data_IF_326053516027
#
_entry.id   IF_326053516027
#
_cell.length_a   1.000
_cell.length_b   1.000
_cell.length_c   1.000
_cell.angle_alpha   90.00
_cell.angle_beta   90.00
_cell.angle_gamma   90.00
#
_symmetry.space_group_name_H-M   'P 1'
#
loop_
_entity.id
_entity.type
_entity.pdbx_description
1 polymer ?
#
# COMPACT_ATOMS: atom_id res chain seq x y z
N UNK A 1 28.55 -43.94 -73.55
CA UNK A 1 29.25 -43.29 -73.92
C UNK A 1 28.33 -41.98 -74.52
N UNK A 2 28.62 -40.52 -74.42
CA UNK A 2 27.53 -39.18 -74.36
C UNK A 2 27.07 -38.84 -72.78
N UNK A 3 27.97 -38.02 -72.09
CA UNK A 3 28.09 -36.81 -72.01
C UNK A 3 27.03 -36.39 -70.80
N UNK A 4 28.15 -35.40 -69.73
CA UNK A 4 27.42 -34.82 -68.39
C UNK A 4 26.47 -33.70 -69.08
N UNK A 5 25.55 -33.35 -68.01
CA UNK A 5 24.68 -32.03 -68.07
C UNK A 5 23.93 -31.66 -67.12
N UNK A 6 24.38 -29.84 -67.68
CA UNK A 6 24.72 -29.34 -65.95
C UNK A 6 23.08 -28.23 -66.01
N UNK A 7 22.92 -28.29 -64.69
CA UNK A 7 22.49 -26.89 -63.93
C UNK A 7 21.70 -27.06 -63.34
N UNK A 8 21.74 -26.49 -62.01
CA UNK A 8 21.54 -25.58 -60.57
C UNK A 8 19.82 -25.19 -61.05
N UNK A 9 19.30 -25.67 -59.63
CA UNK A 9 18.19 -24.45 -59.30
C UNK A 9 18.13 -24.34 -57.91
N UNK A 10 18.83 -23.72 -56.92
CA UNK A 10 18.46 -23.38 -55.66
C UNK A 10 17.26 -23.03 -55.06
N UNK A 11 16.35 -23.51 -55.01
CA UNK A 11 15.13 -23.05 -54.47
C UNK A 11 15.53 -22.09 -52.96
N UNK A 12 15.82 -21.06 -53.36
CA UNK A 12 15.71 -20.31 -52.21
C UNK A 12 14.43 -19.60 -51.49
N UNK A 13 14.06 -20.91 -50.51
CA UNK A 13 12.93 -20.32 -49.12
C UNK A 13 12.83 -19.17 -48.58
N UNK A 14 12.46 -18.47 -49.01
CA UNK A 14 12.23 -17.15 -48.72
C UNK A 14 11.11 -17.32 -47.64
N UNK A 15 12.04 -17.50 -46.72
CA UNK A 15 10.91 -17.50 -45.15
C UNK A 15 10.92 -16.39 -44.87
N UNK A 16 9.75 -15.60 -44.76
CA UNK A 16 9.02 -14.19 -44.37
C UNK A 16 9.20 -14.62 -43.35
N UNK A 17 10.51 -13.94 -42.39
CA UNK A 17 10.09 -14.00 -40.74
C UNK A 17 9.62 -12.98 -40.87
N UNK A 18 7.67 -12.41 -40.43
CA UNK A 18 7.11 -11.94 -39.92
C UNK A 18 7.39 -11.55 -38.56
N UNK A 19 8.40 -10.82 -38.35
CA UNK A 19 8.67 -9.79 -37.37
C UNK A 19 7.77 -9.32 -37.07
N UNK A 20 6.75 -9.91 -36.23
CA UNK A 20 5.65 -9.68 -35.19
C UNK A 20 5.91 -8.63 -34.44
N UNK A 21 5.94 -8.07 -34.30
CA UNK A 21 6.17 -6.68 -32.90
C UNK A 21 5.37 -7.54 -32.43
N UNK A 22 6.38 -8.26 -31.24
CA UNK A 22 5.74 -8.75 -29.78
C UNK A 22 5.63 -6.91 -29.40
N UNK A 23 4.38 -6.95 -29.25
CA UNK A 23 3.36 -5.53 -28.87
C UNK A 23 3.45 -6.13 -27.66
N UNK A 24 4.75 -5.37 -26.59
CA UNK A 24 5.35 -5.76 -25.49
C UNK A 24 3.86 -5.56 -24.42
N UNK A 25 3.29 -6.39 -23.62
CA UNK A 25 2.30 -5.94 -22.81
C UNK A 25 2.82 -4.67 -21.93
N UNK A 26 1.62 -3.41 -21.89
CA UNK A 26 1.88 -1.94 -21.32
C UNK A 26 1.46 -3.00 -19.92
N UNK A 27 2.71 -3.32 -19.27
CA UNK A 27 2.40 -3.34 -17.77
C UNK A 27 1.93 -2.05 -17.40
N UNK A 28 0.31 -1.57 -16.50
CA UNK A 28 0.17 -0.63 -15.65
C UNK A 28 1.10 -0.33 -15.00
N UNK A 29 1.80 0.46 -14.92
CA UNK A 29 2.82 1.00 -13.83
C UNK A 29 2.11 1.46 -12.60
N UNK A 30 2.61 0.55 -11.86
CA UNK A 30 1.71 0.53 -10.65
C UNK A 30 1.95 1.79 -9.73
N UNK A 31 1.24 2.85 -9.56
CA UNK A 31 1.68 3.91 -9.24
C UNK A 31 2.31 3.53 -7.49
N UNK A 32 4.07 3.80 -7.13
CA UNK A 32 4.29 3.74 -6.16
C UNK A 32 3.03 4.19 -4.64
N UNK A 33 2.74 3.63 -3.74
CA UNK A 33 1.74 4.34 -3.01
C UNK A 33 2.76 5.18 -2.02
N UNK A 34 2.56 6.34 -1.80
CA UNK A 34 3.96 6.95 -1.27
C UNK A 34 3.48 6.73 0.37
N UNK A 35 4.64 6.10 1.00
CA UNK A 35 4.97 5.78 2.08
C UNK A 35 5.77 6.74 3.20
N UNK A 36 5.08 6.50 4.48
CA UNK A 36 5.64 8.17 5.35
C UNK A 36 6.00 6.83 6.71
N UNK A 37 7.38 7.23 7.00
CA UNK A 37 7.66 5.95 7.85
C UNK A 37 7.76 6.93 8.95
N UNK A 38 7.57 6.47 10.61
CA UNK A 38 7.60 7.15 11.70
C UNK A 38 8.65 8.17 12.47
N UNK A 39 9.51 7.88 11.29
CA UNK A 39 10.69 9.00 11.56
C UNK A 39 10.69 10.38 10.89
N UNK A 40 9.43 10.29 9.85
CA UNK A 40 9.63 11.14 8.81
C UNK A 40 7.96 12.13 9.45
N UNK A 41 7.33 11.57 9.90
CA UNK A 41 6.22 12.01 10.98
C UNK A 41 6.43 12.81 12.58
N UNK A 42 7.59 12.14 12.79
CA UNK A 42 8.30 12.76 13.47
C UNK A 42 7.72 12.04 15.01
N UNK A 43 7.44 10.52 15.04
CA UNK A 43 7.01 9.39 15.88
C UNK A 43 7.93 9.75 16.99
N UNK A 44 6.90 9.53 18.59
CA UNK A 44 7.59 9.12 19.54
C UNK A 44 8.05 8.17 19.79
N UNK A 45 8.75 7.43 20.35
CA UNK A 45 9.04 6.08 20.31
C UNK A 45 8.10 5.40 21.17
N UNK A 46 7.63 3.91 20.70
CA UNK A 46 6.83 2.89 21.70
C UNK A 46 7.66 2.46 22.64
N UNK A 47 6.21 2.90 24.03
CA UNK A 47 6.94 2.34 25.54
C UNK A 47 7.50 0.63 25.53
N UNK A 48 6.79 0.20 24.48
CA UNK A 48 7.10 -1.73 24.22
C UNK A 48 6.68 -2.07 23.02
N UNK A 49 7.41 -2.97 22.37
CA UNK A 49 7.18 -3.41 21.21
C UNK A 49 6.94 -5.12 21.18
N UNK A 50 6.17 -5.71 21.28
CA UNK A 50 5.29 -7.15 21.57
C UNK A 50 5.23 -7.00 19.83
N UNK A 51 5.83 -8.29 19.48
CA UNK A 51 5.51 -9.11 18.33
C UNK A 51 4.99 -10.18 18.08
N UNK A 52 4.03 -10.47 17.08
CA UNK A 52 3.36 -11.83 16.76
C UNK A 52 4.28 -12.45 15.55
N UNK A 53 4.35 -13.71 15.59
CA UNK A 53 4.91 -14.69 14.65
C UNK A 53 3.80 -14.45 13.28
N UNK A 54 4.58 -15.37 12.44
CA UNK A 54 3.73 -15.92 11.08
C UNK A 54 3.01 -14.79 10.09
N UNK A 55 2.46 -15.41 9.06
CA UNK A 55 1.85 -14.70 7.86
C UNK A 55 0.58 -13.71 9.19
N UNK A 56 -0.25 -13.00 7.99
CA UNK A 56 -0.98 -12.26 8.79
C UNK A 56 -2.43 -12.29 8.54
N UNK A 57 -3.08 -12.90 9.10
CA UNK A 57 -4.61 -13.55 8.39
C UNK A 57 -5.34 -12.45 8.20
N UNK A 58 -5.75 -11.30 9.40
CA UNK A 58 -6.55 -10.34 9.03
C UNK A 58 -6.22 -9.24 8.67
N UNK A 59 -7.02 -8.26 7.78
CA UNK A 59 -6.69 -6.85 7.84
C UNK A 59 -8.37 -6.15 8.40
N UNK A 60 -8.16 -5.03 9.52
CA UNK A 60 -9.12 -4.73 10.04
C UNK A 60 -9.11 -3.41 10.31
N UNK A 61 -10.03 -2.49 9.36
CA UNK A 61 -10.30 -1.40 8.85
C UNK A 61 -11.12 -0.32 10.01
N UNK A 62 -10.56 0.42 10.32
CA UNK A 62 -11.01 1.96 11.16
C UNK A 62 -11.29 2.89 10.74
N UNK A 63 -11.77 3.44 11.30
CA UNK A 63 -11.75 5.65 10.84
C UNK A 63 -11.00 6.17 12.28
N UNK A 64 -10.71 7.48 12.46
CA UNK A 64 -10.23 8.18 13.52
C UNK A 64 -11.40 8.22 14.20
N UNK A 65 -12.32 8.68 13.30
CA UNK A 65 -13.38 9.72 13.74
C UNK A 65 -13.12 11.17 14.56
N UNK A 66 -12.02 10.81 15.05
CA UNK A 66 -11.39 12.37 15.85
C UNK A 66 -9.50 12.06 15.44
N UNK A 67 -9.29 12.64 14.91
CA UNK A 67 -9.13 14.02 14.47
C UNK A 67 -10.01 13.77 13.14
N UNK A 68 -10.42 14.84 12.49
CA UNK A 68 -11.23 15.03 11.42
C UNK A 68 -10.06 14.26 9.73
N UNK A 69 -10.60 14.68 8.79
CA UNK A 69 -9.97 14.06 7.60
C UNK A 69 -8.47 14.68 7.22
N UNK A 70 -7.42 14.70 6.98
CA UNK A 70 -6.34 15.80 6.54
C UNK A 70 -6.34 15.55 5.07
N UNK A 71 -5.54 16.64 4.26
CA UNK A 71 -5.33 16.47 2.79
C UNK A 71 -4.18 17.16 2.40
N UNK A 72 -3.12 17.85 3.71
CA UNK A 72 -1.68 17.85 3.16
C UNK A 72 -1.14 17.22 3.99
N UNK A 73 0.39 17.16 3.57
CA UNK A 73 1.48 16.11 4.13
C UNK A 73 1.88 16.50 5.57
N UNK A 74 1.78 18.33 6.09
CA UNK A 74 2.08 18.30 7.22
C UNK A 74 1.05 18.18 8.11
N UNK A 75 -0.38 18.66 7.94
CA UNK A 75 -1.54 18.31 8.52
C UNK A 75 -1.88 16.79 8.70
N UNK A 76 -1.52 15.66 8.32
CA UNK A 76 -1.59 14.67 8.23
C UNK A 76 -0.25 13.74 9.07
N UNK A 77 0.77 14.52 9.31
CA UNK A 77 1.77 14.11 10.20
C UNK A 77 1.04 15.01 11.51
N UNK A 78 0.70 15.94 11.76
CA UNK A 78 0.24 16.70 12.75
C UNK A 78 -1.18 15.33 13.47
N UNK A 79 -1.90 15.30 12.75
CA UNK A 79 -2.88 14.05 12.98
C UNK A 79 -2.26 13.18 13.57
N UNK A 80 -1.40 11.99 13.06
CA UNK A 80 -0.35 11.21 13.53
C UNK A 80 -0.05 11.50 14.99
N UNK A 81 0.56 12.55 14.99
CA UNK A 81 1.41 13.21 16.64
C UNK A 81 0.13 13.25 17.32
N UNK A 82 -0.97 14.07 17.00
CA UNK A 82 -2.16 13.85 17.80
C UNK A 82 -2.53 12.25 18.91
N UNK A 83 -2.82 11.57 17.55
CA UNK A 83 -3.18 10.02 18.02
C UNK A 83 -2.81 9.23 18.59
N UNK A 84 -0.89 9.55 18.41
CA UNK A 84 -0.15 8.78 19.16
C UNK A 84 0.12 9.48 20.67
N UNK A 85 -0.40 10.48 20.77
CA UNK A 85 -0.02 11.53 21.82
C UNK A 85 -1.27 11.10 22.83
N UNK A 86 -2.59 11.38 22.53
CA UNK A 86 -3.79 10.29 23.16
C UNK A 86 -3.69 9.07 23.52
N UNK A 87 -3.13 8.42 22.33
CA UNK A 87 -2.73 7.13 22.70
C UNK A 87 -2.07 6.53 23.76
N UNK A 88 -0.29 7.27 23.65
CA UNK A 88 0.18 6.87 24.60
C UNK A 88 -0.29 7.80 26.23
N UNK A 89 -0.44 8.77 26.46
CA UNK A 89 -0.45 9.97 27.48
C UNK A 89 -1.77 9.51 28.01
N UNK A 90 -2.80 9.70 27.19
CA UNK A 90 -4.01 9.73 28.02
C UNK A 90 -4.66 8.07 28.01
N UNK A 91 -4.43 7.44 27.26
CA UNK A 91 -4.79 5.83 27.70
C UNK A 91 -3.79 4.99 27.91
N UNK A 92 -2.61 5.16 28.13
CA UNK A 92 -1.55 4.74 28.60
C UNK A 92 -1.25 3.35 27.97
N UNK A 93 -1.34 3.74 26.26
CA UNK A 93 -0.71 2.74 25.51
C UNK A 93 0.63 3.09 25.04
N UNK A 94 1.24 1.72 24.74
CA UNK A 94 2.88 1.21 24.01
C UNK A 94 2.68 2.13 23.57
N UNK A 95 1.96 2.68 22.16
CA UNK A 95 2.16 3.28 21.12
C UNK A 95 0.66 3.69 20.63
N UNK A 96 1.08 4.63 19.21
CA UNK A 96 -0.60 4.66 18.07
C UNK A 96 -1.20 3.16 18.18
N UNK A 97 -2.68 3.03 18.27
CA UNK A 97 -2.86 1.83 18.42
C UNK A 97 -3.02 0.66 17.13
N UNK A 98 -2.57 1.36 16.00
CA UNK A 98 -2.52 1.01 14.36
C UNK A 98 -1.72 0.46 14.09
N UNK A 99 -1.34 -0.68 13.06
CA UNK A 99 -0.46 -0.58 12.95
C UNK A 99 -0.26 0.50 11.15
N UNK A 100 -0.99 0.78 10.31
CA UNK A 100 -0.87 1.70 9.75
C UNK A 100 -1.90 3.10 9.48
N UNK A 101 -2.04 4.05 9.08
CA UNK A 101 -3.37 4.85 9.02
C UNK A 101 -2.97 5.36 7.25
N UNK A 102 -3.76 5.79 6.85
CA UNK A 102 -4.23 6.55 5.73
C UNK A 102 -4.70 7.70 5.90
N UNK A 103 -3.89 9.16 5.32
CA UNK A 103 -4.13 10.38 5.48
C UNK A 103 -4.94 10.30 4.19
N UNK A 104 -5.98 11.93 4.28
CA UNK A 104 -6.52 11.97 3.35
C UNK A 104 -5.96 12.98 1.65
N UNK A 105 -4.57 13.02 2.23
CA UNK A 105 -3.14 12.97 1.31
C UNK A 105 -3.18 12.02 0.35
N UNK A 106 -3.73 10.54 0.63
CA UNK A 106 -3.93 9.84 -0.12
C UNK A 106 -1.92 8.92 0.31
N UNK A 107 -1.47 9.29 1.12
CA UNK A 107 -0.44 8.70 2.15
C UNK A 107 -0.58 7.47 2.80
N UNK A 108 0.58 6.57 3.02
CA UNK A 108 0.02 5.74 4.05
C UNK A 108 1.15 6.04 5.22
N UNK A 109 0.60 6.39 6.58
CA UNK A 109 1.79 6.14 7.21
C UNK A 109 1.86 4.75 8.42
N UNK A 110 3.15 5.29 8.38
CA UNK A 110 3.54 4.06 9.65
C UNK A 110 2.79 3.92 10.71
N UNK A 111 2.16 3.45 11.10
CA UNK A 111 2.01 3.35 12.95
C UNK A 111 2.95 2.37 13.71
N UNK A 112 2.23 1.46 14.24
CA UNK A 112 3.40 -0.06 14.68
C UNK A 112 3.75 -0.56 13.60
N UNK A 113 3.57 -1.02 12.41
CA UNK A 113 3.31 -1.46 10.96
C UNK A 113 3.52 -2.65 11.52
N UNK A 114 3.99 -3.98 10.29
CA UNK A 114 3.78 -5.30 10.53
C UNK A 114 4.13 -6.01 11.46
N UNK A 115 3.47 -7.37 12.32
CA UNK A 115 4.19 -8.04 12.72
C UNK A 115 4.58 -7.52 14.11
N UNK A 116 3.88 -6.18 14.78
CA UNK A 116 3.95 -5.54 15.90
C UNK A 116 2.42 -5.65 16.85
N UNK A 117 2.15 -6.21 18.06
CA UNK A 117 0.63 -6.70 18.63
C UNK A 117 0.15 -5.01 18.63
N UNK A 118 -1.26 -5.00 18.01
CA UNK A 118 -1.96 -3.54 18.05
C UNK A 118 -2.93 -3.21 19.23
N UNK A 119 -3.00 -2.28 19.49
CA UNK A 119 -4.18 -2.01 20.43
C UNK A 119 -5.41 -1.32 19.46
N UNK A 120 -5.66 -1.86 18.52
CA UNK A 120 -6.96 -1.00 17.78
C UNK A 120 -8.72 -2.18 17.74
N UNK A 121 -8.10 -3.64 17.90
CA UNK A 121 -9.35 -4.40 18.00
C UNK A 121 -8.73 -5.68 18.78
N UNK A 122 -9.81 -5.74 20.08
CA UNK A 122 -9.48 -6.66 20.78
C UNK A 122 -9.72 -8.16 20.84
N UNK A 123 -8.80 -8.71 20.84
CA UNK A 123 -8.63 -10.53 20.03
C UNK A 123 -8.32 -10.60 18.86
N UNK A 124 -7.78 -9.53 18.05
CA UNK A 124 -7.34 -9.42 16.98
C UNK A 124 -6.02 -8.88 16.77
N UNK A 125 -5.42 -8.24 17.84
CA UNK A 125 -4.36 -7.00 17.97
C UNK A 125 -2.91 -8.18 17.28
N UNK A 126 -3.01 -9.52 17.85
CA UNK A 126 -1.93 -10.60 17.62
C UNK A 126 -2.09 -10.83 16.41
N UNK A 127 -2.86 -10.76 15.55
CA UNK A 127 -3.32 -11.69 14.13
C UNK A 127 -3.64 -10.93 13.30
N UNK A 128 -4.13 -9.66 13.46
CA UNK A 128 -4.09 -8.21 12.21
C UNK A 128 -3.32 -7.45 11.66
N UNK A 129 -3.69 -6.76 10.50
CA UNK A 129 -3.16 -5.17 10.33
C UNK A 129 -4.29 -4.31 11.11
N UNK A 130 -4.10 -3.18 11.70
CA UNK A 130 -5.09 -2.37 11.74
C UNK A 130 -4.42 -1.39 10.43
N UNK A 131 -5.81 -1.29 9.99
CA UNK A 131 -5.97 -0.28 8.65
C UNK A 131 -6.48 1.20 9.28
N UNK A 132 -6.52 2.24 9.68
CA UNK A 132 -7.51 3.38 10.02
C UNK A 132 -7.34 4.62 9.42
N UNK A 133 -8.33 5.17 8.94
CA UNK A 133 -8.89 6.30 7.82
C UNK A 133 -8.58 7.09 8.31
N UNK A 134 -7.86 8.44 7.88
CA UNK A 134 -8.02 9.42 9.00
C UNK A 134 -8.97 10.35 8.83
N UNK A 135 -10.14 10.42 9.35
CA UNK A 135 -11.52 11.02 9.60
C UNK A 135 -12.42 10.48 9.88
N UNK A 136 -13.79 11.50 9.80
CA UNK A 136 -15.01 10.73 10.26
C UNK A 136 -15.62 10.43 9.30
N UNK A 137 -15.98 9.15 8.46
CA UNK A 137 -16.47 8.26 7.46
C UNK A 137 -17.67 7.89 7.96
N UNK A 138 -18.65 8.36 8.56
CA UNK A 138 -20.42 7.49 9.44
C UNK A 138 -20.98 8.52 8.18
N UNK A 139 -20.61 9.60 7.14
CA UNK A 139 -21.90 10.06 6.55
C UNK A 139 -22.05 9.27 5.46
N UNK A 140 -22.72 9.26 4.31
CA UNK A 140 -22.90 9.44 3.12
C UNK A 140 -21.96 9.94 1.83
N UNK A 141 -21.10 9.05 1.21
CA UNK A 141 -20.30 9.17 0.06
C UNK A 141 -21.62 10.47 -1.21
N UNK A 142 -21.83 11.59 -0.82
CA UNK A 142 -22.29 12.64 -1.71
C UNK A 142 -21.43 11.92 -3.02
N UNK A 143 -21.89 10.61 -3.88
CA UNK A 143 -21.02 10.16 -4.84
C UNK A 143 -21.11 11.08 -5.86
N UNK A 144 -19.86 11.72 -6.22
CA UNK A 144 -19.51 12.37 -7.28
C UNK A 144 -19.91 12.09 -8.12
N UNK A 145 -20.43 12.93 -9.27
CA UNK A 145 -21.12 12.22 -10.63
C UNK A 145 -20.41 11.95 -11.18
N UNK A 146 -19.05 12.00 -11.67
CA UNK A 146 -18.06 11.63 -11.89
C UNK A 146 -18.60 10.44 -12.94
N UNK A 147 -19.15 10.46 -13.71
CA UNK A 147 -19.00 9.56 -15.70
C UNK A 147 -17.78 9.23 -15.27
N UNK A 148 -17.14 7.98 -15.46
CA UNK A 148 -16.50 7.04 -15.92
C UNK A 148 -15.75 7.21 -17.76
#
# INVERSE_FOLDING_TARGET
MVITGRRTSVLAVVVLQLLGTWKGAMACSMPTVPYVSRDVWSANAPRSVDKFPGPIPFVIIHHTYEPAACYTPADCCKAMQAIQRFHQQDRGWNDIGYSFLVGGDGRIYQGRGFNVVGAHAPRYNDKSVGICLIGDWRGEFEALNETC
#
